data_IF_655644728204
#
_entry.id   IF_655644728204
#
_cell.length_a   1.000
_cell.length_b   1.000
_cell.length_c   1.000
_cell.angle_alpha   90.00
_cell.angle_beta   90.00
_cell.angle_gamma   90.00
#
_symmetry.space_group_name_H-M   'P 1'
#
loop_
_entity.id
_entity.type
_entity.pdbx_description
1 polymer ?
#
# COMPACT_ATOMS: atom_id res chain seq x y z
N UNK A 1 7.04 18.32 -1.09
CA UNK A 1 7.42 17.27 0.29
C UNK A 1 6.59 17.14 0.70
N UNK A 2 4.85 17.40 0.81
CA UNK A 2 3.96 16.62 1.14
C UNK A 2 3.70 15.70 -0.37
N UNK A 3 3.55 16.04 -1.58
CA UNK A 3 3.08 15.34 -2.43
C UNK A 3 3.89 14.39 -3.10
N UNK A 4 5.33 14.34 -2.35
CA UNK A 4 6.13 13.49 -2.53
C UNK A 4 6.33 12.14 -1.68
N UNK A 5 5.86 12.54 -0.12
CA UNK A 5 5.51 11.88 0.91
C UNK A 5 4.03 11.31 -0.20
N UNK A 6 3.14 11.64 -0.08
CA UNK A 6 2.33 11.03 -0.79
C UNK A 6 2.44 10.03 -1.50
N UNK A 7 3.22 10.08 -2.62
CA UNK A 7 3.48 9.16 -3.52
C UNK A 7 4.10 8.09 -3.70
N UNK A 8 4.96 7.74 -2.59
CA UNK A 8 6.04 7.17 -1.79
C UNK A 8 5.06 6.56 -0.94
N UNK A 9 3.70 6.54 -0.12
CA UNK A 9 2.74 6.33 0.46
C UNK A 9 2.23 5.66 -0.56
N UNK A 10 1.45 6.25 -1.66
CA UNK A 10 0.97 5.34 -2.35
C UNK A 10 1.59 4.93 -3.78
N UNK A 11 2.61 4.42 -3.45
CA UNK A 11 3.27 3.56 -4.67
C UNK A 11 3.56 2.25 -3.93
N UNK A 12 4.23 2.50 -2.70
CA UNK A 12 4.90 1.38 -1.38
C UNK A 12 3.96 1.28 -0.88
N UNK A 13 2.89 1.69 -0.36
CA UNK A 13 1.60 0.81 0.39
C UNK A 13 0.65 0.56 -0.52
N UNK A 14 0.04 1.52 -0.90
CA UNK A 14 -1.27 0.82 -1.94
C UNK A 14 -1.19 -0.09 -3.03
N UNK A 15 -0.34 0.03 -3.69
CA UNK A 15 0.00 0.04 -4.56
C UNK A 15 0.65 -1.13 -4.85
N UNK A 16 1.45 -1.54 -3.80
CA UNK A 16 2.04 -2.98 -3.22
C UNK A 16 0.61 -4.19 -2.33
N UNK A 17 0.11 -3.01 -2.09
CA UNK A 17 -1.46 -3.95 -1.01
C UNK A 17 -2.56 -4.32 -2.45
N UNK A 18 -2.84 -3.28 -3.27
CA UNK A 18 -3.29 -3.55 -4.33
C UNK A 18 -2.98 -4.84 -5.13
N UNK A 19 -1.56 -4.91 -5.32
CA UNK A 19 -0.99 -5.96 -6.07
C UNK A 19 -0.76 -7.58 -5.22
N UNK A 20 -0.97 -7.26 -3.80
CA UNK A 20 -1.05 -8.60 -2.98
C UNK A 20 -2.91 -8.96 -2.91
N UNK A 21 -3.75 -7.94 -2.95
CA UNK A 21 -4.98 -8.45 -2.97
C UNK A 21 -5.71 -9.01 -3.72
N UNK A 22 -5.69 -8.35 -4.76
CA UNK A 22 -6.30 -8.28 -6.42
C UNK A 22 -5.45 -9.84 -7.14
N UNK A 23 -4.23 -9.55 -6.93
CA UNK A 23 -3.71 -11.34 -7.52
C UNK A 23 -4.22 -12.34 -6.41
N UNK A 24 -4.49 -12.13 -5.49
CA UNK A 24 -4.80 -12.94 -4.53
C UNK A 24 -5.97 -13.60 -4.32
N UNK A 25 -7.07 -12.92 -3.96
CA UNK A 25 -8.35 -12.89 -3.88
C UNK A 25 -9.34 -13.33 -4.82
N UNK A 26 -10.23 -14.35 -4.96
CA UNK A 26 -11.00 -15.04 -5.48
C UNK A 26 -12.09 -14.11 -6.23
N UNK A 27 -12.20 -13.09 -5.58
CA UNK A 27 -13.32 -12.15 -5.58
C UNK A 27 -12.72 -10.84 -6.90
N UNK A 28 -11.65 -10.96 -7.03
CA UNK A 28 -10.72 -10.42 -8.66
C UNK A 28 -10.31 -11.35 -9.49
N UNK A 29 -11.10 -12.42 -9.63
CA UNK A 29 -11.08 -13.45 -10.68
C UNK A 29 -11.30 -13.15 -12.09
N UNK A 30 -10.38 -12.80 -13.30
CA UNK A 30 -10.36 -12.18 -14.27
C UNK A 30 -10.49 -10.56 -14.44
N UNK A 31 -10.17 -10.02 -12.47
CA UNK A 31 -10.32 -8.66 -12.71
C UNK A 31 -9.48 -8.40 -12.35
N UNK A 32 -8.10 -8.66 -12.16
CA UNK A 32 -6.78 -8.06 -11.47
C UNK A 32 -6.45 -6.72 -11.47
N UNK A 33 -6.65 -5.92 -12.66
CA UNK A 33 -6.22 -4.54 -12.57
C UNK A 33 -7.80 -3.48 -12.40
N UNK A 34 -7.23 -2.10 -12.11
CA UNK A 34 -8.21 -1.51 -12.03
C UNK A 34 -8.53 -0.80 -13.37
N UNK A 35 -9.20 -0.45 -14.04
CA UNK A 35 -9.77 -0.17 -15.68
C UNK A 35 -11.29 -0.90 -15.97
N UNK A 36 -11.21 -0.20 -17.20
CA UNK A 36 -12.67 -0.86 -17.81
C UNK A 36 -11.95 -2.19 -18.54
N UNK A 37 -10.69 -2.74 -18.61
CA UNK A 37 -10.19 -3.92 -18.87
C UNK A 37 -9.79 -4.67 -18.36
N UNK A 38 -10.18 -6.25 -18.76
CA UNK A 38 -9.72 -7.37 -17.55
C UNK A 38 -8.48 -8.11 -17.85
N UNK A 39 -8.03 -8.00 -16.92
CA UNK A 39 -6.60 -8.94 -16.99
C UNK A 39 -6.89 -10.07 -15.54
N UNK A 40 -6.48 -11.37 -16.16
CA UNK A 40 -6.34 -12.47 -15.40
C UNK A 40 -5.41 -12.26 -14.20
N UNK A 41 -5.14 -13.04 -12.63
CA UNK A 41 -4.61 -12.79 -11.95
C UNK A 41 -3.39 -13.12 -12.66
N UNK A 42 -2.13 -13.18 -11.39
CA UNK A 42 -0.68 -13.41 -11.41
C UNK A 42 -0.53 -13.42 -10.02
N UNK A 43 -0.25 -15.08 -9.93
CA UNK A 43 0.10 -15.07 -8.71
C UNK A 43 1.49 -14.35 -8.00
N UNK A 44 2.17 -14.49 -8.81
CA UNK A 44 3.38 -14.20 -8.89
C UNK A 44 3.41 -12.23 -8.55
N UNK A 45 2.70 -12.03 -8.69
CA UNK A 45 2.25 -10.29 -8.54
C UNK A 45 1.86 -10.41 -7.14
N UNK A 46 1.00 -11.25 -6.41
CA UNK A 46 0.66 -11.26 -5.13
C UNK A 46 1.64 -11.36 -4.20
N UNK A 47 2.56 -12.56 -4.79
CA UNK A 47 3.35 -12.39 -3.45
C UNK A 47 4.59 -11.12 -3.53
N UNK A 48 4.87 -10.59 -4.78
CA UNK A 48 5.58 -9.61 -5.38
C UNK A 48 5.23 -8.36 -3.90
N UNK A 49 3.70 -8.05 -4.23
CA UNK A 49 3.20 -7.79 -3.45
C UNK A 49 2.83 -7.80 -1.93
N UNK A 50 2.97 -9.06 -1.54
CA UNK A 50 3.31 -8.91 0.10
C UNK A 50 5.03 -8.77 -0.03
N UNK A 51 5.40 -8.77 -0.23
CA UNK A 51 7.07 -8.91 -0.02
C UNK A 51 7.26 -7.01 0.07
N UNK A 52 6.83 -6.37 -1.16
CA UNK A 52 6.69 -4.83 -0.69
C UNK A 52 6.36 -4.27 -0.02
N UNK A 53 4.72 -4.47 0.20
CA UNK A 53 4.11 -3.97 1.19
C UNK A 53 4.92 -3.90 2.65
N UNK A 54 5.45 -5.44 2.96
CA UNK A 54 6.27 -5.47 4.11
C UNK A 54 7.36 -4.46 4.21
N UNK A 55 8.14 -5.01 3.27
CA UNK A 55 9.30 -3.68 3.16
C UNK A 55 8.87 -2.52 3.54
N UNK A 56 8.00 -1.64 2.62
CA UNK A 56 7.11 -0.43 3.20
C UNK A 56 6.79 -0.32 4.16
N UNK A 57 5.77 -0.70 4.68
CA UNK A 57 5.68 -0.58 6.32
C UNK A 57 6.89 -0.35 7.23
N UNK A 58 7.52 -1.08 7.47
CA UNK A 58 9.06 -1.77 7.93
C UNK A 58 9.93 -0.28 7.69
N UNK A 59 10.03 0.57 6.57
CA UNK A 59 10.84 1.55 6.19
C UNK A 59 10.26 2.57 6.83
N UNK A 60 8.54 2.57 6.94
CA UNK A 60 7.64 3.88 6.94
C UNK A 60 7.92 4.06 8.48
N UNK A 61 7.51 2.66 8.96
CA UNK A 61 7.58 2.97 10.71
C UNK A 61 8.88 3.78 10.96
N UNK A 62 10.28 3.13 10.88
CA UNK A 62 11.68 3.44 10.65
C UNK A 62 11.71 5.07 10.54
N UNK A 63 10.60 5.69 9.26
CA UNK A 63 10.83 6.81 8.96
C UNK A 63 9.96 7.78 9.82
N UNK A 64 9.30 7.17 10.77
CA UNK A 64 8.46 7.83 11.67
C UNK A 64 8.90 8.11 13.10
N UNK A 65 9.86 7.25 12.91
CA UNK A 65 11.00 7.46 14.11
C UNK A 65 10.96 8.99 14.73
N UNK A 66 10.91 9.36 15.83
CA UNK A 66 10.88 10.87 16.38
C UNK A 66 9.82 12.03 15.69
N UNK A 67 9.31 11.30 14.59
CA UNK A 67 8.31 12.21 13.96
C UNK A 67 6.87 11.88 14.09
N UNK A 68 5.68 13.32 13.96
CA UNK A 68 4.92 13.10 14.27
C UNK A 68 3.63 13.05 13.09
N UNK A 69 4.05 13.13 12.16
CA UNK A 69 3.74 13.02 10.74
C UNK A 69 4.93 12.68 9.56
N UNK A 70 4.41 12.28 8.64
CA UNK A 70 5.31 11.54 7.42
C UNK A 70 5.91 12.83 6.51
N UNK A 71 5.42 14.17 6.41
CA UNK A 71 5.81 14.82 5.50
C UNK A 71 6.32 16.39 6.57
N UNK A 72 5.84 16.73 7.68
CA UNK A 72 6.11 18.23 7.81
C UNK A 72 5.69 18.24 9.63
N UNK A 73 5.55 19.01 10.23
CA UNK A 73 5.17 19.04 11.80
C UNK A 73 3.94 19.22 12.15
N UNK A 74 3.36 19.48 10.75
CA UNK A 74 1.30 19.42 10.51
C UNK A 74 1.32 17.86 10.11
N UNK A 75 0.30 17.42 10.27
CA UNK A 75 -1.07 16.84 9.40
C UNK A 75 -0.99 17.03 8.29
N UNK A 76 -1.36 16.17 7.43
CA UNK A 76 -1.14 17.02 6.05
C UNK A 76 -1.63 15.64 5.16
N UNK A 77 -2.21 15.80 3.63
CA UNK A 77 -2.41 14.69 2.67
C UNK A 77 -1.78 13.45 2.78
N UNK A 78 -0.76 13.71 2.84
CA UNK A 78 0.24 12.18 3.08
C UNK A 78 0.03 11.20 4.10
N UNK A 79 -0.51 11.97 5.41
CA UNK A 79 -0.59 11.00 6.39
C UNK A 79 -2.44 10.71 6.42
N UNK A 80 -2.67 11.01 5.17
CA UNK A 80 -4.70 10.71 5.25
C UNK A 80 -3.85 9.24 4.55
N UNK A 81 -3.13 9.00 3.57
CA UNK A 81 -3.06 8.29 2.44
C UNK A 81 -2.32 7.26 3.31
N UNK A 82 -1.49 7.76 4.11
CA UNK A 82 -0.70 6.42 5.05
C UNK A 82 -1.80 5.94 5.91
N UNK A 83 -2.55 6.72 6.66
CA UNK A 83 -4.00 5.91 7.30
C UNK A 83 -4.88 4.78 6.52
N UNK A 84 -4.77 5.16 5.04
CA UNK A 84 -5.97 4.69 4.19
C UNK A 84 -4.86 3.32 4.10
N UNK A 85 -3.51 3.29 3.83
CA UNK A 85 -2.94 2.21 3.29
C UNK A 85 -2.64 1.11 4.54
N UNK A 86 -2.97 1.79 6.24
CA UNK A 86 -3.07 1.03 7.29
C UNK A 86 -4.06 0.04 7.31
N UNK A 87 -5.48 0.92 6.88
CA UNK A 87 -6.61 0.55 7.16
C UNK A 87 -6.55 -0.75 6.06
N UNK A 88 -5.79 -0.46 4.63
CA UNK A 88 -6.07 -1.08 3.75
C UNK A 88 -5.68 -2.53 3.90
N UNK A 89 -4.02 -2.46 4.30
CA UNK A 89 -3.23 -3.26 5.11
C UNK A 89 -4.15 -4.53 5.96
N UNK A 90 -5.11 -4.10 6.67
CA UNK A 90 -5.77 -4.77 7.65
C UNK A 90 -6.68 -5.89 6.75
N UNK A 91 -7.48 -5.00 5.84
CA UNK A 91 -8.52 -5.51 4.73
C UNK A 91 -7.55 -6.70 3.74
N UNK A 92 -6.41 -6.86 3.82
CA UNK A 92 -5.83 -7.52 2.90
C UNK A 92 -5.22 -8.47 3.36
N UNK A 93 -5.31 -8.74 5.14
CA UNK A 93 -4.38 -9.34 5.87
C UNK A 93 -3.17 -9.39 5.95
N UNK A 94 -2.66 -8.56 6.23
CA UNK A 94 -1.04 -8.44 6.04
C UNK A 94 -0.82 -7.60 7.47
N UNK A 95 0.26 -8.15 7.79
CA UNK A 95 0.50 -7.53 9.02
C UNK A 95 1.36 -6.07 8.94
N UNK A 96 1.15 -5.71 10.42
CA UNK A 96 1.84 -4.16 10.18
C UNK A 96 2.79 -4.40 11.34
N UNK A 97 4.17 -3.75 11.53
CA UNK A 97 4.76 -3.69 12.41
C UNK A 97 4.48 -2.96 13.94
#
# INVERSE_FOLDING_TARGET
MVVQWNAIVEQGGISALADAFRNSNPAFAGRAAVGPQNYDQISELAERGRARAEAFFNDFDRHLEGRKYAATEDFTFADITAQVAVDFARMARHGIP
#
